data_IF_590793988531
#
_entry.id   IF_590793988531
#
_cell.length_a   1.000
_cell.length_b   1.000
_cell.length_c   1.000
_cell.angle_alpha   90.00
_cell.angle_beta   90.00
_cell.angle_gamma   90.00
#
_symmetry.space_group_name_H-M   'P 1'
#
loop_
_entity.id
_entity.type
_entity.pdbx_description
1 polymer ?
#
# COMPACT_ATOMS: atom_id res chain seq x y z
N UNK A 1 -32.59 7.79 -6.57
CA UNK A 1 -31.98 8.53 -5.61
C UNK A 1 -31.44 7.73 -4.83
N UNK A 2 -32.06 6.55 -4.43
CA UNK A 2 -31.55 5.63 -3.19
C UNK A 2 -30.48 4.75 -4.04
N UNK A 3 -30.03 4.19 -5.37
CA UNK A 3 -29.69 3.35 -6.16
C UNK A 3 -27.87 4.09 -5.87
N UNK A 4 -27.73 5.55 -6.33
CA UNK A 4 -26.55 6.22 -6.49
C UNK A 4 -25.79 6.32 -5.87
N UNK A 5 -26.33 7.03 -4.59
CA UNK A 5 -25.77 6.90 -3.19
C UNK A 5 -25.23 5.36 -2.50
N UNK A 6 -26.16 4.29 -2.68
CA UNK A 6 -25.05 3.19 -2.21
C UNK A 6 -24.36 2.49 -3.38
N UNK A 7 -24.31 3.14 -4.53
CA UNK A 7 -23.05 2.88 -5.24
C UNK A 7 -21.67 3.48 -5.10
N UNK A 8 -22.24 5.25 -4.96
CA UNK A 8 -21.25 5.93 -4.67
C UNK A 8 -20.52 5.55 -3.02
N UNK A 9 -21.43 4.97 -2.30
CA UNK A 9 -21.13 4.58 -0.71
C UNK A 9 -19.76 3.27 -1.28
N UNK A 10 -20.26 2.29 -2.11
CA UNK A 10 -19.67 1.20 -2.14
C UNK A 10 -18.39 1.49 -2.90
N UNK A 11 -18.31 2.24 -4.09
CA UNK A 11 -16.78 3.16 -4.68
C UNK A 11 -15.97 3.49 -4.01
N UNK A 12 -16.91 4.35 -2.26
CA UNK A 12 -15.58 5.37 -1.62
C UNK A 12 -15.11 4.24 -0.68
N UNK A 13 -15.96 3.26 -0.28
CA UNK A 13 -15.71 1.92 0.91
C UNK A 13 -14.08 1.56 0.30
N UNK A 14 -14.31 0.70 -1.42
CA UNK A 14 -13.31 -0.14 -1.88
C UNK A 14 -12.52 0.67 -2.20
N UNK A 15 -12.63 2.01 -2.39
CA UNK A 15 -11.18 2.92 -2.22
C UNK A 15 -10.03 3.08 -0.98
N UNK A 16 -11.17 3.07 0.22
CA UNK A 16 -10.50 3.55 1.37
C UNK A 16 -10.03 2.29 1.66
N UNK A 17 -10.52 0.94 1.48
CA UNK A 17 -10.44 -0.60 1.69
C UNK A 17 -9.05 -0.50 1.17
N UNK A 18 -8.70 -0.52 -0.32
CA UNK A 18 -7.51 -0.50 -0.64
C UNK A 18 -6.15 0.09 -0.61
N UNK A 19 -6.26 1.62 -0.49
CA UNK A 19 -5.62 2.39 0.21
C UNK A 19 -4.83 2.12 1.59
N UNK A 20 -5.59 2.11 2.22
CA UNK A 20 -5.52 0.61 3.90
C UNK A 20 -4.46 -0.49 3.55
N UNK A 21 -5.31 -1.07 3.07
CA UNK A 21 -4.43 -2.52 2.57
C UNK A 21 -2.85 -2.40 1.70
N UNK A 22 -2.56 -1.19 0.57
CA UNK A 22 -1.56 -1.04 0.80
C UNK A 22 -0.65 -0.22 1.79
N UNK A 23 -1.08 0.41 2.59
CA UNK A 23 -0.26 1.24 3.42
C UNK A 23 0.01 -0.12 4.10
N UNK A 24 -0.82 -1.21 4.99
CA UNK A 24 -0.57 -2.06 5.71
C UNK A 24 0.68 -2.93 5.00
N UNK A 25 0.28 -3.41 3.77
CA UNK A 25 1.12 -4.10 3.24
C UNK A 25 2.50 -3.19 3.56
N UNK A 26 3.13 -2.41 3.02
CA UNK A 26 4.14 -1.06 2.39
C UNK A 26 4.74 -1.23 4.24
N UNK A 27 4.14 -0.89 5.43
CA UNK A 27 4.53 -1.54 6.66
C UNK A 27 5.27 -2.35 6.50
N UNK A 28 4.46 -4.37 6.69
CA UNK A 28 4.76 -5.22 6.63
C UNK A 28 6.25 -5.64 5.85
N UNK A 29 6.29 -5.23 4.84
CA UNK A 29 7.61 -4.72 4.12
C UNK A 29 8.93 -4.30 4.78
N UNK A 30 8.40 -3.22 5.30
CA UNK A 30 9.22 -2.17 6.22
C UNK A 30 10.02 -2.59 7.19
N UNK A 31 8.98 -3.40 8.19
CA UNK A 31 9.27 -4.17 9.04
C UNK A 31 9.75 -5.38 9.10
N UNK A 32 9.52 -6.29 7.74
CA UNK A 32 9.91 -7.48 7.47
C UNK A 32 11.44 -7.36 6.71
N UNK A 33 12.23 -6.35 6.09
CA UNK A 33 13.36 -6.02 5.82
C UNK A 33 14.26 -5.05 6.79
N UNK A 34 13.84 -4.26 7.84
CA UNK A 34 14.26 -4.52 9.10
C UNK A 34 14.56 -5.85 9.85
N UNK A 35 13.95 -6.82 9.90
CA UNK A 35 14.23 -7.48 10.51
C UNK A 35 15.26 -8.76 9.89
N UNK A 36 14.84 -8.25 8.31
CA UNK A 36 16.32 -9.12 7.77
C UNK A 36 17.73 -8.84 8.14
N UNK A 37 17.36 -7.21 8.23
CA UNK A 37 19.05 -6.09 8.61
C UNK A 37 19.35 -6.74 9.75
N UNK A 38 18.34 -6.88 10.70
CA UNK A 38 18.52 -7.24 12.46
C UNK A 38 19.32 -8.57 12.55
N UNK A 39 19.53 -9.42 10.94
CA UNK A 39 19.22 -10.93 11.42
C UNK A 39 18.44 -11.96 12.17
N UNK A 40 17.19 -11.24 12.44
CA UNK A 40 16.21 -12.10 12.87
C UNK A 40 15.80 -12.93 11.86
N UNK A 41 15.76 -13.12 10.56
CA UNK A 41 15.40 -13.39 9.88
C UNK A 41 17.11 -13.85 8.87
N UNK A 42 16.83 -14.92 8.68
CA UNK A 42 18.67 -15.49 7.98
C UNK A 42 18.40 -15.55 6.63
N UNK A 43 18.41 -14.08 5.83
CA UNK A 43 18.61 -13.53 4.58
C UNK A 43 19.77 -12.61 4.29
N UNK A 44 20.22 -12.76 3.40
CA UNK A 44 21.17 -11.74 2.97
C UNK A 44 20.88 -9.96 3.27
N UNK A 45 21.32 -9.58 3.63
CA UNK A 45 21.22 -8.01 4.23
C UNK A 45 21.23 -7.15 2.75
N UNK A 46 21.60 -7.29 1.78
CA UNK A 46 21.19 -6.99 0.67
C UNK A 46 19.51 -6.34 0.32
N UNK A 47 19.39 -7.83 0.51
CA UNK A 47 17.88 -8.27 0.88
C UNK A 47 16.91 -7.68 1.32
N UNK A 48 17.68 -7.22 3.09
CA UNK A 48 16.70 -6.51 4.02
C UNK A 48 16.65 -5.22 3.42
N UNK A 49 17.70 -4.69 3.08
CA UNK A 49 17.89 -3.32 2.64
C UNK A 49 16.88 -2.55 1.47
N UNK A 50 17.09 -3.67 0.50
CA UNK A 50 15.77 -3.65 -0.63
C UNK A 50 14.36 -4.09 -0.75
N UNK A 51 14.06 -4.72 0.48
CA UNK A 51 12.54 -5.24 0.70
C UNK A 51 11.89 -3.83 1.63
N UNK A 52 13.05 -3.36 2.47
CA UNK A 52 12.75 -2.28 3.19
C UNK A 52 12.66 -0.92 2.33
N UNK A 53 13.38 -0.69 1.05
CA UNK A 53 13.11 0.38 0.50
C UNK A 53 12.29 -0.23 -0.75
N UNK A 54 11.30 -0.73 -0.66
CA UNK A 54 10.31 -1.45 -1.49
C UNK A 54 9.10 -0.90 -0.86
N UNK A 55 8.91 -1.38 0.58
CA UNK A 55 8.00 -1.15 1.31
C UNK A 55 7.89 0.30 1.78
N UNK A 56 8.79 1.23 2.13
CA UNK A 56 8.89 2.48 1.96
C UNK A 56 8.26 3.18 0.17
N UNK A 57 8.57 2.53 0.03
CA UNK A 57 8.25 3.26 -1.75
C UNK A 57 6.59 2.71 -1.85
N UNK A 58 6.08 1.71 -1.05
CA UNK A 58 4.89 1.57 -0.88
C UNK A 58 3.70 2.24 -0.14
N UNK A 59 4.51 2.19 0.76
CA UNK A 59 3.53 3.48 1.67
C UNK A 59 3.71 4.65 1.16
N UNK A 60 4.77 5.20 0.79
CA UNK A 60 4.03 6.50 0.06
C UNK A 60 3.91 6.95 -1.45
N UNK A 61 4.28 6.12 -2.47
CA UNK A 61 4.03 5.74 -3.74
C UNK A 61 2.81 5.75 -4.20
N UNK A 62 2.82 4.18 -4.11
CA UNK A 62 1.50 3.50 -4.35
C UNK A 62 -0.13 4.05 -4.24
N UNK A 63 0.02 4.37 -2.56
CA UNK A 63 -1.62 5.01 -2.52
C UNK A 63 -1.52 6.50 -3.82
N UNK A 64 -0.56 6.90 -3.82
CA UNK A 64 -0.70 8.02 -4.77
C UNK A 64 -0.97 7.96 -6.20
N UNK A 65 -0.22 6.74 -6.82
CA UNK A 65 -0.72 6.04 -8.39
C UNK A 65 -2.03 5.88 -8.00
N UNK A 66 -2.52 4.80 -6.59
CA UNK A 66 -3.94 4.36 -6.91
C UNK A 66 -4.74 5.80 -6.72
N UNK A 67 -4.40 6.66 -5.77
CA UNK A 67 -5.23 8.56 -5.83
C UNK A 67 -5.43 8.54 -7.18
N UNK A 68 -4.21 8.79 -7.88
CA UNK A 68 -4.32 9.50 -9.50
C UNK A 68 -4.97 8.78 -10.28
N UNK A 69 -4.58 7.15 -10.36
CA UNK A 69 -5.84 6.27 -11.06
C UNK A 69 -6.96 6.41 -10.82
N UNK A 70 -7.45 6.55 -9.71
CA UNK A 70 -9.09 6.76 -9.45
C UNK A 70 -9.57 8.22 -10.57
N UNK A 71 -8.86 9.50 -10.18
CA UNK A 71 -9.03 10.59 -10.71
C UNK A 71 -9.07 10.63 -12.11
N UNK A 72 -8.68 9.60 -12.64
CA UNK A 72 -8.21 9.66 -14.17
C UNK A 72 -9.24 8.67 -14.71
N UNK A 73 -9.92 8.09 -13.97
CA UNK A 73 -11.25 7.41 -14.32
C UNK A 73 -12.96 8.10 -14.09
N UNK A 74 -12.43 9.21 -13.55
CA UNK A 74 -13.95 9.78 -13.07
C UNK A 74 -14.01 10.71 -14.50
N UNK A 75 -13.02 11.29 -15.41
CA UNK A 75 -12.79 12.23 -16.37
C UNK A 75 -13.41 11.02 -17.68
#
# INVERSE_FOLDING_TARGET
MTDERAKADEIAKRRFMAINLIRISGVVFVMAGLAIVQGAIDWPKEAGYALSIIGLFDVFVMPQVLSRKWRSKDR
#
